data_IF_538210841195
#
_entry.id   IF_538210841195
#
_cell.length_a   1.000
_cell.length_b   1.000
_cell.length_c   1.000
_cell.angle_alpha   90.00
_cell.angle_beta   90.00
_cell.angle_gamma   90.00
#
_symmetry.space_group_name_H-M   'P 1'
#
loop_
_entity.id
_entity.type
_entity.pdbx_description
1 polymer ?
#
# COMPACT_ATOMS: atom_id res chain seq x y z
N UNK A 1 -21.73 6.46 -60.53
CA UNK A 1 -22.15 6.22 -59.78
C UNK A 1 -20.90 6.51 -58.55
N UNK A 2 -20.83 7.06 -57.87
CA UNK A 2 -19.93 7.45 -56.78
C UNK A 2 -20.29 6.13 -55.88
N UNK A 3 -18.83 5.67 -54.97
CA UNK A 3 -19.05 4.77 -54.12
C UNK A 3 -19.71 5.02 -52.45
N UNK A 4 -20.60 3.93 -51.92
CA UNK A 4 -21.07 4.55 -50.88
C UNK A 4 -19.73 5.41 -49.74
N UNK A 5 -19.99 6.40 -48.97
CA UNK A 5 -19.02 7.02 -47.66
C UNK A 5 -19.07 6.03 -46.96
N UNK A 6 -17.74 5.64 -47.13
CA UNK A 6 -16.97 4.58 -46.10
C UNK A 6 -15.99 3.82 -46.84
N UNK A 7 -15.93 3.54 -48.10
CA UNK A 7 -14.95 2.48 -49.07
C UNK A 7 -14.04 3.02 -49.40
N UNK A 8 -13.35 4.58 -48.50
CA UNK A 8 -11.91 4.96 -49.01
C UNK A 8 -11.16 4.45 -47.91
N UNK A 9 -10.02 4.18 -48.59
CA UNK A 9 -8.61 3.81 -47.46
C UNK A 9 -7.98 5.05 -46.81
N UNK A 10 -9.24 5.27 -46.09
CA UNK A 10 -8.66 7.11 -44.97
C UNK A 10 -9.83 6.99 -43.65
N UNK A 11 -10.59 5.74 -43.55
CA UNK A 11 -11.22 6.30 -42.38
C UNK A 11 -10.50 5.70 -41.17
N UNK A 12 -9.74 6.53 -40.42
CA UNK A 12 -9.18 6.27 -39.47
C UNK A 12 -9.83 6.48 -38.14
N UNK A 13 -10.67 6.08 -37.78
CA UNK A 13 -11.93 6.17 -36.90
C UNK A 13 -12.55 4.86 -36.14
N UNK A 14 -11.60 3.97 -36.41
CA UNK A 14 -11.96 2.45 -35.51
C UNK A 14 -10.88 3.34 -34.14
N UNK A 15 -11.14 3.08 -33.42
CA UNK A 15 -11.16 3.14 -32.19
C UNK A 15 -9.58 2.43 -31.99
N UNK A 16 -8.34 2.82 -32.13
CA UNK A 16 -7.47 2.36 -32.55
C UNK A 16 -6.50 1.66 -31.55
N UNK A 17 -5.96 0.79 -31.34
CA UNK A 17 -5.05 0.07 -30.25
C UNK A 17 -4.85 0.87 -29.44
N UNK A 18 -4.77 2.15 -29.43
CA UNK A 18 -4.26 3.12 -28.44
C UNK A 18 -5.88 3.63 -27.50
N UNK A 19 -6.66 4.16 -28.75
CA UNK A 19 -7.90 4.65 -28.04
C UNK A 19 -8.52 3.15 -27.30
N UNK A 20 -8.45 1.81 -27.60
CA UNK A 20 -8.86 0.55 -26.78
C UNK A 20 -8.12 0.19 -25.45
N UNK A 21 -6.81 0.84 -25.45
CA UNK A 21 -5.81 1.10 -24.10
C UNK A 21 -6.01 2.01 -23.54
N UNK A 22 -6.88 2.71 -23.98
CA UNK A 22 -7.64 4.44 -23.20
C UNK A 22 -8.83 3.80 -22.80
N UNK A 23 -9.24 2.84 -23.05
CA UNK A 23 -10.80 2.95 -23.06
C UNK A 23 -11.12 1.42 -22.34
N UNK A 24 -9.94 0.64 -22.07
CA UNK A 24 -9.68 -0.64 -21.06
C UNK A 24 -9.36 -0.35 -19.92
N UNK A 25 -9.03 1.37 -19.27
CA UNK A 25 -8.40 1.74 -18.36
C UNK A 25 -7.08 2.20 -18.76
N UNK A 26 -6.76 3.49 -18.81
CA UNK A 26 -5.22 3.48 -18.02
C UNK A 26 -4.99 3.10 -16.98
N UNK A 27 -4.47 1.95 -17.34
CA UNK A 27 -3.77 0.61 -16.51
C UNK A 27 -3.68 1.24 -14.96
N UNK A 28 -4.51 0.60 -14.60
CA UNK A 28 -4.58 0.85 -12.38
C UNK A 28 -3.05 1.66 -11.93
N UNK A 29 -3.24 3.02 -11.99
CA UNK A 29 -1.90 3.42 -11.32
C UNK A 29 -1.46 2.99 -10.58
N UNK A 30 0.00 3.01 -10.07
CA UNK A 30 0.45 2.43 -9.55
C UNK A 30 0.31 2.25 -7.72
N UNK A 31 -0.97 1.38 -7.46
CA UNK A 31 -1.10 1.81 -6.31
C UNK A 31 -0.61 1.55 -4.80
N UNK A 32 0.35 0.97 -5.25
CA UNK A 32 1.77 0.35 -4.70
C UNK A 32 2.12 1.36 -3.55
N UNK A 33 2.76 2.80 -4.41
CA UNK A 33 2.61 4.04 -3.51
C UNK A 33 2.14 4.34 -2.58
N UNK A 34 0.40 4.37 -3.05
CA UNK A 34 -0.71 4.96 -1.99
C UNK A 34 -0.81 3.82 -1.35
N UNK A 35 -0.95 2.41 -1.23
CA UNK A 35 -1.01 1.22 -0.24
C UNK A 35 0.26 1.28 0.74
N UNK A 36 1.32 2.03 0.16
CA UNK A 36 2.64 1.87 1.20
C UNK A 36 3.03 2.96 2.06
N UNK A 37 1.75 4.42 1.70
CA UNK A 37 2.03 5.34 2.36
C UNK A 37 0.56 4.65 3.97
N UNK A 38 -0.41 4.72 3.20
CA UNK A 38 -1.52 4.17 3.90
C UNK A 38 -0.68 3.01 5.28
N UNK A 39 -0.05 1.96 4.72
CA UNK A 39 0.35 1.21 5.68
C UNK A 39 1.32 1.91 6.80
N UNK A 40 2.24 2.84 6.33
CA UNK A 40 3.03 3.67 7.10
C UNK A 40 2.53 4.44 7.92
N UNK A 41 1.20 4.94 7.69
CA UNK A 41 0.26 5.98 8.18
C UNK A 41 -0.44 5.03 9.73
N UNK A 42 -0.92 4.04 8.85
CA UNK A 42 -1.39 2.73 10.34
C UNK A 42 -0.04 2.50 11.56
N UNK A 43 1.09 2.38 10.73
CA UNK A 43 1.60 1.73 11.81
C UNK A 43 2.44 2.82 13.01
N UNK A 44 2.30 4.09 11.83
CA UNK A 44 2.50 5.24 12.85
C UNK A 44 1.26 5.62 13.81
N UNK A 45 0.16 5.13 13.78
CA UNK A 45 -1.23 5.49 14.26
C UNK A 45 -1.05 4.47 15.16
N UNK A 46 -0.56 3.12 15.05
CA UNK A 46 -0.84 2.34 16.14
C UNK A 46 0.22 2.17 17.42
N UNK A 47 1.30 2.69 16.49
CA UNK A 47 2.70 3.55 17.42
C UNK A 47 2.02 4.67 18.31
N UNK A 48 1.46 5.17 18.05
CA UNK A 48 0.50 6.75 18.93
C UNK A 48 -0.42 6.07 19.53
N UNK A 49 -1.30 5.64 19.19
CA UNK A 49 -2.45 4.95 19.92
C UNK A 49 -1.85 3.98 21.19
N UNK A 50 -0.86 3.20 20.72
CA UNK A 50 0.11 2.33 21.93
C UNK A 50 0.10 3.30 22.82
N UNK A 51 1.01 4.33 22.93
CA UNK A 51 1.67 5.62 23.31
C UNK A 51 0.89 5.96 24.25
N UNK A 52 0.09 6.75 23.49
CA UNK A 52 -1.22 7.11 24.61
C UNK A 52 -1.67 6.32 25.46
N UNK A 53 -1.77 4.99 25.39
CA UNK A 53 -2.48 3.99 26.37
C UNK A 53 -1.35 3.80 27.42
N UNK A 54 0.12 3.15 27.19
CA UNK A 54 1.21 3.47 28.27
C UNK A 54 1.43 4.92 29.14
N UNK A 55 1.49 5.97 28.50
CA UNK A 55 2.12 7.16 28.92
C UNK A 55 0.78 7.76 29.38
N UNK A 56 -0.35 7.97 29.02
CA UNK A 56 -1.37 8.68 29.87
C UNK A 56 -2.07 7.76 30.59
N UNK A 57 -2.22 6.40 30.42
CA UNK A 57 -2.98 5.28 31.33
C UNK A 57 -2.33 4.49 32.14
N UNK A 58 -1.05 4.73 32.69
CA UNK A 58 -0.09 3.76 33.20
C UNK A 58 -0.60 2.64 33.90
N UNK A 59 -1.74 3.15 34.78
CA UNK A 59 -2.29 2.55 35.82
C UNK A 59 -3.23 1.13 34.65
N UNK A 60 -3.80 1.47 34.00
CA UNK A 60 -4.08 0.47 33.18
C UNK A 60 -3.77 -0.35 32.24
N UNK A 61 -2.59 0.31 31.35
CA UNK A 61 -2.17 -0.12 30.17
C UNK A 61 -0.29 -0.08 30.75
N UNK A 62 0.29 -0.98 31.37
CA UNK A 62 1.55 -0.76 32.30
C UNK A 62 2.64 -0.97 30.69
N UNK A 63 3.82 -0.03 30.28
CA UNK A 63 4.48 -0.31 29.13
C UNK A 63 4.43 -1.82 28.50
N UNK A 64 4.78 -2.44 28.93
CA UNK A 64 5.34 -3.64 28.83
C UNK A 64 3.74 -4.71 27.52
N UNK A 65 2.76 -4.16 28.04
CA UNK A 65 1.52 -4.63 27.30
C UNK A 65 1.21 -3.52 26.44
N UNK A 66 1.76 -2.20 26.09
CA UNK A 66 1.61 -1.33 24.93
C UNK A 66 2.51 -1.93 24.10
N UNK A 67 3.88 -2.17 24.30
CA UNK A 67 4.77 -2.79 23.32
C UNK A 67 4.67 -4.04 23.11
N UNK A 68 4.04 -4.77 23.86
CA UNK A 68 2.96 -6.38 23.48
C UNK A 68 1.87 -6.03 21.90
N UNK A 69 1.00 -4.76 22.16
CA UNK A 69 0.06 -4.54 21.45
C UNK A 69 0.84 -4.18 20.04
N UNK A 70 1.87 -3.10 19.97
CA UNK A 70 2.55 -2.52 19.27
C UNK A 70 3.05 -3.41 18.36
N UNK A 71 3.54 -4.25 18.54
CA UNK A 71 4.29 -5.86 18.23
C UNK A 71 3.40 -6.84 16.95
N UNK A 72 2.28 -6.83 17.86
CA UNK A 72 1.65 -7.59 17.36
C UNK A 72 0.66 -6.99 16.48
N UNK A 73 0.26 -5.85 16.26
CA UNK A 73 -0.48 -4.90 15.24
C UNK A 73 0.42 -4.61 14.05
N UNK A 74 1.78 -4.05 14.82
CA UNK A 74 2.45 -4.43 13.15
C UNK A 74 2.81 -5.31 12.15
N UNK A 75 2.51 -6.28 13.11
CA UNK A 75 2.79 -8.22 12.04
C UNK A 75 1.37 -7.83 11.35
N UNK A 76 0.24 -7.83 11.99
CA UNK A 76 -0.96 -7.87 11.29
C UNK A 76 -1.12 -6.81 10.25
N UNK A 77 -0.38 -5.67 10.30
CA UNK A 77 -0.38 -4.54 9.36
C UNK A 77 0.26 -4.97 8.18
N UNK A 78 1.46 -5.84 8.66
CA UNK A 78 2.32 -5.78 7.54
C UNK A 78 1.92 -6.87 6.71
N UNK A 79 1.46 -8.06 7.26
CA UNK A 79 0.57 -9.16 6.50
C UNK A 79 -0.55 -8.11 5.85
N UNK A 80 -1.71 -7.91 5.95
CA UNK A 80 -2.09 -7.00 5.42
C UNK A 80 -1.48 -5.88 4.13
N UNK A 81 -0.73 -5.26 4.69
CA UNK A 81 0.07 -4.63 3.22
C UNK A 81 0.58 -5.74 2.32
N UNK A 82 0.90 -6.72 2.62
CA UNK A 82 1.88 -7.26 1.83
C UNK A 82 0.38 -7.98 1.38
N UNK A 83 -0.54 -8.67 1.37
CA UNK A 83 -1.90 -8.74 0.44
C UNK A 83 -2.52 -7.94 -0.39
N UNK A 84 -2.42 -6.64 0.19
CA UNK A 84 -2.91 -5.39 -1.04
C UNK A 84 -2.12 -5.26 -1.93
N UNK A 85 -0.59 -4.79 -1.97
CA UNK A 85 0.06 -4.90 -2.68
C UNK A 85 0.29 -6.04 -3.79
N UNK A 86 0.08 -7.66 -3.18
CA UNK A 86 -0.21 -8.63 -4.10
C UNK A 86 -0.77 -8.63 -4.82
N UNK A 87 -2.34 -8.33 -4.41
CA UNK A 87 -3.27 -8.36 -5.22
C UNK A 87 -3.77 -7.19 -5.81
N UNK A 88 -2.65 -5.82 -6.00
CA UNK A 88 -2.63 -5.02 -6.93
C UNK A 88 -1.63 -5.28 -8.03
N UNK A 89 -0.74 -6.29 -7.62
CA UNK A 89 0.32 -6.38 -9.14
C UNK A 89 -0.30 -7.94 -9.87
N UNK A 90 -1.43 -8.47 -9.09
CA UNK A 90 -1.70 -9.57 -10.02
C UNK A 90 -1.89 -9.44 -11.70
N UNK A 91 -2.14 -10.40 -12.38
CA UNK A 91 -2.13 -10.49 -13.82
C UNK A 91 -1.12 -8.93 -14.26
N UNK A 92 -0.12 -8.47 -13.60
CA UNK A 92 0.64 -7.07 -14.25
C UNK A 92 2.14 -7.58 -14.66
N UNK A 93 2.57 -7.08 -14.33
CA UNK A 93 4.60 -7.22 -14.97
C UNK A 93 5.46 -6.01 -13.58
N UNK A 94 4.30 -5.51 -13.11
CA UNK A 94 5.12 -4.27 -12.06
C UNK A 94 5.68 -5.13 -11.04
N UNK A 95 6.97 -5.07 -10.31
CA UNK A 95 6.99 -5.43 -9.26
C UNK A 95 7.73 -4.46 -8.33
N UNK A 96 7.18 -4.11 -6.87
CA UNK A 96 7.71 -3.50 -6.05
C UNK A 96 8.12 -3.68 -4.79
N UNK A 97 9.00 -5.31 -5.37
CA UNK A 97 9.43 -6.10 -4.30
C UNK A 97 10.69 -5.20 -3.74
N UNK A 98 10.88 -3.96 -3.89
CA UNK A 98 12.32 -3.64 -3.51
C UNK A 98 11.70 -2.38 -2.52
N UNK A 99 9.93 -1.71 -3.03
CA UNK A 99 9.57 -1.14 -2.02
C UNK A 99 9.21 -1.64 -0.61
N UNK A 100 8.11 -3.01 -1.24
CA UNK A 100 8.06 -4.11 0.20
C UNK A 100 9.15 -4.16 0.77
N UNK A 101 10.43 -4.93 0.58
CA UNK A 101 11.15 -4.85 1.56
C UNK A 101 11.95 -4.07 2.07
N UNK A 102 11.49 -3.17 1.47
CA UNK A 102 12.17 -1.37 2.13
C UNK A 102 11.61 -1.09 3.56
N UNK A 103 10.22 -1.01 3.03
CA UNK A 103 9.29 -0.50 4.18
C UNK A 103 8.92 -1.87 5.10
N UNK A 104 8.86 -3.16 4.40
CA UNK A 104 8.97 -3.96 5.75
C UNK A 104 9.94 -4.23 6.74
N UNK A 105 11.19 -4.23 6.39
CA UNK A 105 12.68 -3.86 7.10
C UNK A 105 12.48 -2.92 7.99
N UNK A 106 12.19 -1.92 7.15
CA UNK A 106 12.18 -0.53 7.84
C UNK A 106 11.22 -0.41 9.17
N UNK A 107 9.99 -0.96 9.02
CA UNK A 107 8.74 -1.16 10.00
C UNK A 107 9.11 -1.99 10.94
N UNK A 108 10.23 -3.21 10.56
CA UNK A 108 10.45 -4.18 12.09
C UNK A 108 11.64 -2.98 12.51
N UNK A 109 12.75 -3.14 11.67
CA UNK A 109 13.88 -2.00 12.86
C UNK A 109 13.22 -0.87 13.51
N UNK A 110 12.18 -0.24 12.92
CA UNK A 110 11.91 0.83 13.66
C UNK A 110 10.54 0.38 14.95
N UNK A 111 10.23 -0.62 15.02
CA UNK A 111 9.54 -1.64 16.18
C UNK A 111 10.25 -1.86 17.04
N UNK A 112 11.06 -2.56 16.84
CA UNK A 112 12.37 -3.28 17.64
C UNK A 112 13.10 -1.82 18.37
N UNK A 113 13.12 -0.87 17.88
CA UNK A 113 13.79 0.54 18.17
C UNK A 113 12.99 0.79 19.41
N UNK A 114 11.65 1.13 18.89
CA UNK A 114 10.88 2.02 19.56
C UNK A 114 11.14 1.41 21.08
N UNK A 115 10.06 -0.33 21.29
CA UNK A 115 9.99 -0.96 21.95
C UNK A 115 10.53 -1.09 22.80
N UNK A 116 12.35 -1.08 22.66
CA UNK A 116 13.95 -1.26 23.61
C UNK A 116 14.14 -0.23 24.40
N UNK A 117 13.19 1.34 23.42
CA UNK A 117 13.88 2.53 23.69
C UNK A 117 12.94 3.63 24.33
N UNK A 118 11.50 3.19 24.16
CA UNK A 118 10.62 4.10 24.59
C UNK A 118 9.58 3.43 25.66
N UNK A 119 8.92 4.45 26.45
CA UNK A 119 8.49 3.93 27.51
C UNK A 119 9.08 3.41 28.90
N UNK A 120 10.46 3.67 28.95
CA UNK A 120 11.18 3.03 29.93
C UNK A 120 10.86 3.84 31.57
#
# INVERSE_FOLDING_TARGET
MTLPKGFGSGGGGGAGSADVEKMIGRRVENMTGMITASYLAAWLATFGGTAAGYFVYPWAYPTPSGHYAFIVLTIIEAIGYLFCVKVMEEGTTKKSNGIVGGTLGGTTIGTILIVMFVGK
#
